data_IF_279833831629
#
_entry.id   IF_279833831629
#
_cell.length_a   1.000
_cell.length_b   1.000
_cell.length_c   1.000
_cell.angle_alpha   90.00
_cell.angle_beta   90.00
_cell.angle_gamma   90.00
#
_symmetry.space_group_name_H-M   'P 1'
#
loop_
_entity.id
_entity.type
_entity.pdbx_description
1 polymer ?
#
# COMPACT_ATOMS: atom_id res chain seq x y z
N UNK A 1 -22.38 -14.90 23.04
CA UNK A 1 -21.65 -16.30 22.38
C UNK A 1 -20.35 -16.34 21.81
N UNK A 2 -19.80 -15.32 21.09
CA UNK A 2 -18.37 -15.98 20.30
C UNK A 2 -17.02 -15.35 21.70
N UNK A 3 -17.61 -15.19 23.05
CA UNK A 3 -16.53 -15.28 24.02
C UNK A 3 -16.27 -16.87 24.55
N UNK A 4 -17.24 -17.53 24.50
CA UNK A 4 -17.75 -18.75 25.00
C UNK A 4 -16.99 -19.94 23.86
N UNK A 5 -17.69 -19.39 22.67
CA UNK A 5 -16.24 -20.35 21.68
C UNK A 5 -15.28 -20.30 21.92
N UNK A 6 -14.40 -18.85 22.12
CA UNK A 6 -13.13 -19.05 21.65
C UNK A 6 -12.64 -19.43 23.12
N UNK A 7 -13.46 -19.66 24.52
CA UNK A 7 -13.07 -20.86 25.52
C UNK A 7 -12.48 -21.80 25.24
N UNK A 8 -13.48 -22.48 24.07
CA UNK A 8 -13.78 -23.46 24.01
C UNK A 8 -12.80 -24.27 23.00
N UNK A 9 -12.20 -23.16 22.14
CA UNK A 9 -11.26 -23.40 21.00
C UNK A 9 -9.44 -23.79 22.07
N UNK A 10 -9.52 -22.51 22.66
CA UNK A 10 -8.57 -22.88 23.71
C UNK A 10 -8.16 -24.19 24.36
N UNK A 11 -9.43 -25.23 24.35
CA UNK A 11 -9.20 -26.52 24.92
C UNK A 11 -8.43 -27.26 23.73
N UNK A 12 -8.38 -26.95 22.63
CA UNK A 12 -7.78 -28.07 21.49
C UNK A 12 -6.72 -27.45 21.30
N UNK A 13 -5.74 -28.29 21.78
CA UNK A 13 -4.30 -28.57 21.35
C UNK A 13 -3.49 -28.69 20.08
N UNK A 14 -4.86 -29.18 19.49
CA UNK A 14 -4.62 -29.71 17.66
C UNK A 14 -4.65 -29.18 17.10
N UNK A 15 -5.51 -27.58 17.25
CA UNK A 15 -6.27 -26.77 16.14
C UNK A 15 -5.47 -25.41 15.72
N UNK A 16 -4.84 -27.03 14.38
CA UNK A 16 -3.65 -25.76 13.45
C UNK A 16 -4.44 -24.56 12.67
N UNK A 17 -5.31 -25.05 12.01
CA UNK A 17 -6.47 -24.07 11.68
C UNK A 17 -7.61 -23.52 11.82
N UNK A 18 -7.34 -22.33 11.10
CA UNK A 18 -8.87 -21.81 11.95
C UNK A 18 -9.23 -21.10 10.88
N UNK A 19 -11.18 -21.62 10.38
CA UNK A 19 -11.72 -20.91 9.10
C UNK A 19 -12.64 -20.33 9.91
N UNK A 20 -12.67 -19.13 9.13
CA UNK A 20 -13.96 -18.26 9.67
C UNK A 20 -14.26 -17.62 8.56
N UNK A 21 -15.64 -17.57 7.95
CA UNK A 21 -16.58 -17.63 6.55
C UNK A 21 -18.19 -16.62 7.75
N UNK A 22 -18.36 -15.69 6.58
CA UNK A 22 -19.66 -15.24 6.49
C UNK A 22 -20.09 -14.72 8.13
N UNK A 23 -19.44 -14.23 9.11
CA UNK A 23 -20.07 -14.79 10.43
C UNK A 23 -20.16 -13.40 11.51
N UNK A 24 -21.53 -13.54 11.76
CA UNK A 24 -22.07 -12.21 12.90
C UNK A 24 -20.84 -12.42 13.74
N UNK A 25 -19.83 -13.28 13.93
CA UNK A 25 -18.88 -13.09 14.67
C UNK A 25 -18.25 -12.03 15.45
N UNK A 26 -19.08 -11.21 16.60
CA UNK A 26 -18.40 -10.45 17.45
C UNK A 26 -17.49 -10.67 17.91
N UNK A 27 -15.84 -10.09 17.47
CA UNK A 27 -14.79 -10.67 18.75
C UNK A 27 -14.95 -9.33 19.59
N UNK A 28 -14.79 -10.36 20.79
CA UNK A 28 -14.16 -10.04 21.88
C UNK A 28 -13.37 -8.90 22.17
N UNK A 29 -13.02 -7.56 22.71
CA UNK A 29 -11.70 -6.34 21.96
C UNK A 29 -10.40 -7.08 22.42
N UNK A 30 -10.22 -8.11 23.29
CA UNK A 30 -9.11 -8.99 23.73
C UNK A 30 -9.51 -10.81 23.90
N UNK A 31 -9.57 -11.44 22.76
CA UNK A 31 -10.03 -12.64 22.37
C UNK A 31 -9.06 -13.83 23.43
N UNK A 32 -9.19 -14.68 23.92
CA UNK A 32 -8.33 -15.56 24.72
C UNK A 32 -6.77 -15.91 23.41
N UNK A 33 -5.93 -16.52 24.14
CA UNK A 33 -4.65 -16.55 22.69
C UNK A 33 -5.20 -18.48 22.52
N UNK A 34 -4.69 -18.33 21.40
CA UNK A 34 -5.06 -19.78 20.53
C UNK A 34 -3.67 -19.76 19.79
N UNK A 35 -2.62 -20.36 21.30
CA UNK A 35 -1.22 -20.75 20.40
C UNK A 35 -1.16 -22.17 19.72
N UNK A 36 -1.91 -22.92 19.13
CA UNK A 36 -1.79 -24.31 18.22
C UNK A 36 -2.39 -23.79 16.71
N UNK A 37 -2.88 -22.47 16.63
CA UNK A 37 -2.88 -21.81 15.28
C UNK A 37 -2.07 -21.51 14.78
N UNK A 38 -1.69 -22.34 13.31
CA UNK A 38 -1.15 -21.86 13.23
C UNK A 38 -2.07 -21.13 11.56
N UNK A 39 -2.40 -21.59 11.07
CA UNK A 39 -3.61 -20.77 9.81
C UNK A 39 -4.70 -20.04 10.21
N UNK A 40 -4.74 -19.38 9.26
CA UNK A 40 -6.30 -18.45 9.42
C UNK A 40 -6.59 -18.16 7.99
N UNK A 41 -7.84 -18.32 7.93
CA UNK A 41 -8.37 -18.82 6.78
C UNK A 41 -9.94 -17.60 7.14
N UNK A 42 -10.04 -16.34 6.37
CA UNK A 42 -11.17 -15.61 6.78
C UNK A 42 -11.43 -14.89 5.55
N UNK A 43 -13.30 -15.17 5.35
CA UNK A 43 -13.63 -14.87 4.63
C UNK A 43 -15.34 -13.97 4.38
N UNK A 44 -15.08 -12.39 4.22
CA UNK A 44 -16.73 -11.53 4.82
C UNK A 44 -16.17 -11.08 6.12
N UNK A 45 -15.02 -11.14 6.74
CA UNK A 45 -15.27 -10.99 8.42
C UNK A 45 -15.26 -9.69 8.85
N UNK A 46 -16.09 -8.69 9.30
CA UNK A 46 -16.02 -7.30 9.91
C UNK A 46 -14.77 -6.69 10.08
N UNK A 47 -14.32 -5.74 9.81
CA UNK A 47 -13.18 -4.94 9.77
C UNK A 47 -12.61 -5.08 11.14
N UNK A 48 -13.47 -4.74 12.06
CA UNK A 48 -13.11 -4.72 13.67
C UNK A 48 -12.78 -5.44 14.21
N UNK A 49 -13.01 -6.68 13.78
CA UNK A 49 -12.67 -8.44 14.36
C UNK A 49 -10.97 -8.74 13.61
N UNK A 50 -10.72 -7.78 12.66
CA UNK A 50 -9.24 -8.49 12.19
C UNK A 50 -8.00 -8.45 13.39
N UNK A 51 -7.88 -6.90 14.22
CA UNK A 51 -6.92 -6.59 14.90
C UNK A 51 -7.26 -7.87 16.52
N UNK A 52 -8.15 -8.07 17.12
CA UNK A 52 -8.52 -8.72 18.00
C UNK A 52 -7.85 -10.29 17.72
N UNK A 53 -8.46 -10.94 16.67
CA UNK A 53 -8.15 -12.40 15.76
C UNK A 53 -7.25 -12.12 15.89
N UNK A 54 -6.59 -11.38 14.78
CA UNK A 54 -4.93 -11.71 14.47
C UNK A 54 -4.07 -11.25 15.75
N UNK A 55 -4.27 -10.36 16.78
CA UNK A 55 -3.64 -10.36 18.42
C UNK A 55 -3.20 -11.48 18.87
N UNK A 56 -4.40 -12.29 18.54
CA UNK A 56 -4.70 -13.85 19.75
C UNK A 56 -4.12 -15.39 19.40
N UNK A 57 -3.44 -15.04 18.14
CA UNK A 57 -2.86 -15.73 17.40
C UNK A 57 -1.51 -16.43 17.31
N UNK A 58 -0.65 -16.24 18.44
CA UNK A 58 0.82 -15.73 18.40
C UNK A 58 1.38 -17.06 17.60
N UNK A 59 1.19 -17.97 17.41
CA UNK A 59 1.86 -18.90 16.53
C UNK A 59 1.75 -18.92 14.62
N UNK A 60 1.17 -18.05 14.48
CA UNK A 60 0.35 -18.17 12.75
C UNK A 60 1.32 -17.97 12.29
N UNK A 61 1.60 -18.38 11.25
CA UNK A 61 2.18 -19.04 10.29
C UNK A 61 1.65 -18.14 8.83
N UNK A 62 0.16 -18.58 8.23
CA UNK A 62 -0.32 -18.34 7.40
C UNK A 62 -1.52 -17.49 7.54
N UNK A 63 -1.37 -16.33 6.47
CA UNK A 63 -2.83 -16.08 6.63
C UNK A 63 -3.67 -15.60 5.35
N UNK A 64 -4.74 -16.04 5.11
CA UNK A 64 -5.14 -15.97 3.68
C UNK A 64 -7.02 -15.20 4.23
N UNK A 65 -6.73 -14.03 3.74
CA UNK A 65 -8.15 -13.08 4.09
C UNK A 65 -8.54 -12.55 2.54
N UNK A 66 -10.06 -12.97 2.88
CA UNK A 66 -10.64 -12.19 1.42
C UNK A 66 -11.49 -11.03 2.26
N UNK A 67 -10.97 -10.08 1.68
CA UNK A 67 -11.77 -8.73 2.23
C UNK A 67 -13.13 -8.20 1.60
N UNK A 68 -13.74 -7.39 2.28
CA UNK A 68 -15.12 -6.90 1.47
C UNK A 68 -14.91 -5.93 1.15
N UNK A 69 -13.90 -4.59 1.88
CA UNK A 69 -13.72 -3.56 1.87
C UNK A 69 -12.03 -3.78 1.96
N UNK A 70 -10.90 -3.33 1.17
CA UNK A 70 -9.19 -3.85 0.98
C UNK A 70 -9.08 -2.37 1.79
N UNK A 71 -9.59 -1.04 1.66
CA UNK A 71 -9.17 0.33 1.82
C UNK A 71 -9.18 0.10 3.67
N UNK A 72 -10.97 0.13 3.77
CA UNK A 72 -11.17 -0.31 5.59
C UNK A 72 -10.63 -2.18 5.99
N UNK A 73 -9.84 -2.83 5.78
CA UNK A 73 -9.65 -3.84 5.93
C UNK A 73 -8.10 -4.01 6.15
N UNK A 74 -7.19 -3.88 5.33
CA UNK A 74 -5.89 -4.05 5.55
C UNK A 74 -5.27 -2.87 6.43
N UNK A 75 -5.77 -2.00 6.55
CA UNK A 75 -4.71 -1.19 7.60
C UNK A 75 -5.12 -1.88 9.26
N UNK A 76 -6.57 -2.75 9.38
CA UNK A 76 -6.31 -3.63 10.29
C UNK A 76 -6.31 -4.70 10.84
N UNK A 77 -6.08 -5.22 9.38
CA UNK A 77 -5.10 -6.20 9.58
C UNK A 77 -3.74 -6.11 9.56
N UNK A 78 -3.26 -4.75 9.06
CA UNK A 78 -2.04 -4.83 9.62
C UNK A 78 -1.77 -3.99 10.85
N UNK A 79 -2.54 -3.31 11.17
CA UNK A 79 -3.19 -3.10 12.78
C UNK A 79 -2.19 -4.66 14.07
N UNK A 80 -3.41 -5.07 13.25
CA UNK A 80 -3.51 -6.52 13.97
C UNK A 80 -2.50 -7.35 14.71
N UNK A 81 -1.77 -7.44 12.95
CA UNK A 81 -0.03 -7.85 13.20
C UNK A 81 0.70 -6.80 13.81
N UNK A 82 0.81 -5.74 13.51
CA UNK A 82 1.92 -4.82 14.45
C UNK A 82 1.40 -4.92 15.59
N UNK A 83 0.17 -5.42 16.88
CA UNK A 83 0.13 -5.09 18.05
C UNK A 83 0.94 -6.76 18.63
N UNK A 84 1.20 -7.60 17.58
CA UNK A 84 2.04 -8.99 18.41
C UNK A 84 3.43 -8.71 18.89
N UNK A 85 3.38 -9.19 19.96
CA UNK A 85 5.15 -9.35 20.74
C UNK A 85 6.28 -8.53 20.55
N UNK A 86 6.90 -8.38 21.07
CA UNK A 86 8.31 -7.69 21.25
C UNK A 86 9.44 -8.93 20.66
N UNK A 87 9.04 -10.05 20.06
CA UNK A 87 9.59 -11.68 19.57
C UNK A 87 9.54 -11.36 17.50
N UNK A 88 10.25 -12.33 17.41
CA UNK A 88 10.30 -12.52 15.43
C UNK A 88 9.48 -13.29 14.98
N UNK A 89 8.34 -12.25 14.39
CA UNK A 89 7.10 -12.90 13.99
C UNK A 89 7.77 -14.35 13.04
N UNK A 90 6.64 -15.40 12.77
CA UNK A 90 7.01 -16.56 12.03
C UNK A 90 5.92 -16.52 10.53
N UNK A 91 5.43 -15.38 10.46
CA UNK A 91 4.37 -15.52 9.55
C UNK A 91 5.50 -15.67 7.96
N UNK A 92 4.61 -16.55 7.68
CA UNK A 92 5.98 -17.15 6.35
C UNK A 92 4.60 -17.12 4.88
N UNK A 93 3.69 -16.76 4.99
CA UNK A 93 2.48 -16.55 4.16
C UNK A 93 1.46 -15.67 4.41
N UNK A 94 1.23 -14.69 3.87
CA UNK A 94 0.38 -13.60 3.39
C UNK A 94 -0.27 -13.84 2.06
N UNK A 95 -1.84 -14.01 2.00
CA UNK A 95 -2.58 -14.08 1.31
C UNK A 95 -4.05 -12.73 1.23
N UNK A 96 -3.89 -11.76 0.40
CA UNK A 96 -4.70 -10.90 0.66
C UNK A 96 -5.97 -10.78 -0.64
N UNK A 97 -7.21 -11.33 -0.55
CA UNK A 97 -8.22 -11.04 -1.75
C UNK A 97 -9.45 -10.49 -1.73
N UNK A 98 -9.43 -9.64 -2.92
CA UNK A 98 -10.59 -9.23 -2.86
C UNK A 98 -11.69 -9.83 -3.80
N UNK A 99 -13.22 -9.97 -3.50
CA UNK A 99 -13.60 -10.74 -4.89
C UNK A 99 -14.33 -10.16 -6.29
N UNK A 100 -14.21 -11.14 -6.93
CA UNK A 100 -14.00 -10.31 -8.18
C UNK A 100 -15.35 -9.73 -8.45
N UNK A 101 -16.52 -10.05 -7.71
CA UNK A 101 -17.95 -9.29 -7.80
C UNK A 101 -17.87 -8.12 -7.02
N UNK A 102 -17.18 -7.15 -6.35
CA UNK A 102 -16.88 -6.50 -5.72
C UNK A 102 -16.50 -5.18 -6.61
N UNK A 103 -17.27 -3.90 -6.54
CA UNK A 103 -17.36 -2.83 -7.30
C UNK A 103 -15.55 -2.03 -6.97
N UNK A 104 -15.20 -1.72 -7.82
CA UNK A 104 -13.96 -1.18 -8.21
C UNK A 104 -13.20 -0.15 -6.77
N UNK A 105 -14.20 0.57 -6.16
CA UNK A 105 -13.78 1.17 -5.46
C UNK A 105 -13.48 0.40 -3.74
N UNK A 106 -14.16 -0.77 -3.70
CA UNK A 106 -14.15 -1.67 -2.53
C UNK A 106 -12.33 -2.39 -3.22
N UNK A 107 -12.33 -2.55 -3.97
CA UNK A 107 -11.00 -3.14 -3.92
C UNK A 107 -9.86 -2.01 -3.96
N UNK A 108 -9.73 -0.98 -4.33
CA UNK A 108 -9.09 0.46 -4.16
C UNK A 108 -8.28 0.25 -2.96
N UNK A 109 -7.23 0.68 -1.98
CA UNK A 109 -6.24 1.01 -1.65
C UNK A 109 -5.66 2.20 -1.77
N UNK A 110 -5.71 3.00 -0.61
CA UNK A 110 -4.44 4.14 -0.61
C UNK A 110 -3.30 3.80 -0.50
N UNK A 111 -2.24 5.18 -1.50
CA UNK A 111 -1.10 5.07 -1.15
C UNK A 111 -0.25 4.77 0.31
N UNK A 112 -1.09 5.66 1.07
CA UNK A 112 -0.50 5.28 2.92
C UNK A 112 -0.84 4.34 2.96
N UNK A 113 -1.82 2.71 2.63
CA UNK A 113 -2.43 1.83 3.19
C UNK A 113 -1.39 1.26 2.28
N UNK A 114 -1.17 1.06 1.23
CA UNK A 114 -0.27 0.41 0.54
C UNK A 114 1.34 0.70 1.58
N UNK A 115 1.35 1.68 1.42
CA UNK A 115 2.89 1.83 2.37
C UNK A 115 2.99 1.15 3.69
N UNK A 116 1.87 1.52 4.86
CA UNK A 116 2.02 1.06 5.64
C UNK A 116 1.89 -0.58 5.68
N UNK A 117 1.25 -1.31 4.57
CA UNK A 117 1.55 -2.66 4.57
C UNK A 117 3.14 -3.15 3.57
N UNK A 118 3.82 -2.51 2.89
CA UNK A 118 4.96 -2.66 2.56
C UNK A 118 6.01 -2.47 4.18
N UNK A 119 6.05 -1.28 4.47
CA UNK A 119 6.11 -1.33 5.84
C UNK A 119 6.82 -2.16 7.21
N UNK A 120 5.31 -2.60 7.19
CA UNK A 120 4.70 -4.25 7.93
C UNK A 120 5.41 -5.17 7.63
N UNK A 121 5.75 -5.32 6.36
CA UNK A 121 6.28 -6.51 5.82
C UNK A 121 7.83 -6.57 5.91
N UNK A 122 8.59 -5.05 5.34
CA UNK A 122 9.90 -4.95 5.57
C UNK A 122 10.91 -5.01 7.07
N UNK A 123 9.55 -4.45 8.08
CA UNK A 123 10.37 -4.38 9.16
C UNK A 123 9.98 -5.48 10.41
N UNK A 124 8.77 -6.06 10.17
CA UNK A 124 8.19 -7.34 11.05
C UNK A 124 8.37 -8.18 10.80
N UNK A 125 7.54 -8.49 9.44
CA UNK A 125 8.25 -10.17 8.65
C UNK A 125 9.48 -10.76 8.25
N UNK A 126 10.26 -11.08 9.09
CA UNK A 126 11.76 -11.42 8.83
C UNK A 126 11.43 -12.61 8.38
N UNK A 127 10.84 -13.63 8.41
CA UNK A 127 10.78 -14.92 7.76
C UNK A 127 9.54 -14.88 6.37
N UNK A 128 9.21 -13.77 6.44
CA UNK A 128 7.92 -13.94 5.40
C UNK A 128 8.55 -14.47 4.23
N UNK A 129 8.18 -15.68 3.33
CA UNK A 129 8.16 -16.14 1.86
C UNK A 129 7.63 -15.76 1.25
N UNK A 130 6.55 -15.63 1.15
CA UNK A 130 5.66 -15.38 0.35
C UNK A 130 4.39 -14.16 0.54
N UNK A 131 4.26 -13.26 -0.54
CA UNK A 131 3.12 -12.56 -0.43
C UNK A 131 2.41 -12.71 -1.80
N UNK A 132 1.01 -12.83 -1.68
CA UNK A 132 -0.06 -13.02 -2.46
C UNK A 132 -1.11 -11.91 -2.55
N UNK A 133 -1.60 -10.95 -3.42
CA UNK A 133 -2.52 -9.75 -3.19
C UNK A 133 -3.18 -10.36 -4.65
N UNK A 134 -4.43 -10.52 -4.30
CA UNK A 134 -5.27 -10.61 -5.78
C UNK A 134 -6.39 -9.29 -5.41
N UNK A 135 -6.23 -8.75 -6.89
CA UNK A 135 -7.20 -7.94 -7.60
C UNK A 135 -7.33 -6.49 -6.28
N UNK A 136 -6.24 -6.35 -4.91
CA UNK A 136 -5.81 -5.12 -4.38
C UNK A 136 -5.39 -4.02 -5.11
N UNK A 137 -5.84 -2.80 -5.38
CA UNK A 137 -5.61 -2.15 -6.17
C UNK A 137 -4.80 -0.71 -5.93
N UNK A 138 -3.44 -0.77 -6.03
CA UNK A 138 -3.59 0.73 -5.33
C UNK A 138 -3.67 1.37 -6.40
N UNK A 139 -3.68 3.42 -5.85
CA UNK A 139 -3.50 4.38 -6.48
C UNK A 139 -2.79 4.33 -8.11
N UNK A 140 -1.79 4.35 -7.64
CA UNK A 140 -0.64 4.62 -8.96
C UNK A 140 0.11 2.85 -8.78
N UNK A 141 0.98 2.85 -9.67
CA UNK A 141 1.92 1.71 -10.40
C UNK A 141 3.00 1.62 -9.28
N UNK A 142 3.66 3.38 -8.54
CA UNK A 142 4.12 3.13 -7.97
C UNK A 142 4.34 2.93 -6.33
N UNK A 143 2.89 2.72 -5.97
CA UNK A 143 2.30 1.88 -4.68
C UNK A 143 2.82 0.10 -4.63
N UNK A 144 2.42 -0.33 -5.94
CA UNK A 144 2.98 -1.76 -6.22
C UNK A 144 4.32 -1.68 -6.15
N UNK A 145 5.46 -0.57 -7.12
CA UNK A 145 6.74 -1.17 -6.90
C UNK A 145 7.43 -0.51 -5.56
N UNK A 146 7.23 0.10 -4.80
CA UNK A 146 7.21 0.38 -3.18
C UNK A 146 7.36 -1.13 -2.24
N UNK A 147 5.73 -1.26 -2.54
CA UNK A 147 5.52 -2.78 -2.18
C UNK A 147 6.71 -4.18 -2.03
N UNK A 148 6.58 -3.79 -3.71
CA UNK A 148 7.95 -5.26 -3.92
C UNK A 148 9.51 -4.83 -3.92
N UNK A 149 9.82 -3.30 -3.65
CA UNK A 149 10.69 -3.11 -2.57
C UNK A 149 11.01 -3.45 -1.44
N UNK A 150 10.24 -3.05 -0.85
CA UNK A 150 9.79 -3.71 0.62
C UNK A 150 9.83 -5.13 0.74
N UNK A 151 9.10 -5.78 0.18
CA UNK A 151 9.31 -7.23 -0.34
C UNK A 151 10.90 -8.30 -0.34
N UNK A 152 11.41 -7.28 -1.38
CA UNK A 152 12.79 -7.50 -1.79
C UNK A 152 13.86 -7.47 -0.52
N UNK A 153 13.54 -6.24 0.66
CA UNK A 153 14.69 -6.32 1.66
C UNK A 153 14.38 -7.30 2.69
N UNK A 154 13.52 -8.26 2.57
CA UNK A 154 13.04 -9.34 3.05
C UNK A 154 13.95 -10.74 2.88
N UNK A 155 15.17 -10.82 3.58
CA UNK A 155 16.09 -12.08 2.92
C UNK A 155 15.32 -13.00 3.03
N UNK A 156 14.38 -13.51 3.49
CA UNK A 156 13.38 -14.79 3.60
C UNK A 156 12.34 -14.75 2.28
N UNK A 157 12.29 -13.66 1.76
CA UNK A 157 11.61 -13.26 0.72
C UNK A 157 11.70 -14.56 -0.43
N UNK A 158 10.79 -15.37 -1.19
CA UNK A 158 10.92 -15.89 -2.45
C UNK A 158 9.93 -15.40 -3.58
N UNK A 159 8.75 -15.44 -3.20
CA UNK A 159 7.35 -15.17 -4.12
C UNK A 159 6.48 -14.04 -3.67
N UNK A 160 6.24 -13.18 -4.99
CA UNK A 160 5.67 -11.84 -4.73
C UNK A 160 4.31 -12.34 -6.33
N UNK A 161 3.34 -12.31 -5.60
CA UNK A 161 2.22 -12.18 -6.48
C UNK A 161 1.07 -10.85 -6.34
N UNK A 162 0.49 -10.61 -7.78
CA UNK A 162 -0.14 -9.55 -7.98
C UNK A 162 -0.86 -9.89 -8.96
N UNK A 163 -2.18 -10.41 -8.64
CA UNK A 163 -2.94 -10.51 -9.72
C UNK A 163 -3.93 -9.39 -10.04
N UNK A 164 -4.39 -8.92 -11.12
CA UNK A 164 -5.12 -7.79 -11.07
C UNK A 164 -5.09 -7.15 -10.18
N UNK A 165 -4.09 -6.67 -9.74
CA UNK A 165 -3.68 -4.98 -8.91
C UNK A 165 -3.98 -3.54 -9.40
N UNK A 166 -4.11 -3.73 -10.59
CA UNK A 166 -3.64 -2.53 -11.54
C UNK A 166 -2.35 -2.60 -12.30
N UNK A 167 -2.06 -2.84 -13.05
CA UNK A 167 -1.18 -3.02 -13.83
C UNK A 167 -0.93 -2.04 -15.74
N UNK A 168 -0.14 -1.50 -15.83
CA UNK A 168 -0.09 -1.10 -17.06
C UNK A 168 0.70 -1.78 -17.98
N UNK A 169 -0.09 -2.68 -19.34
CA UNK A 169 1.22 -2.63 -20.11
C UNK A 169 2.25 -1.51 -20.58
N UNK A 170 3.82 -1.83 -20.52
CA UNK A 170 4.54 -0.99 -20.92
C UNK A 170 4.81 -0.29 -19.59
N UNK A 171 4.06 -0.38 -18.37
CA UNK A 171 4.04 0.56 -17.28
C UNK A 171 5.55 0.93 -16.81
N UNK A 172 5.54 1.50 -15.26
CA UNK A 172 6.55 1.52 -14.63
C UNK A 172 6.64 0.19 -14.03
N UNK A 173 5.68 -0.15 -14.10
CA UNK A 173 5.71 -1.53 -12.59
C UNK A 173 6.52 -2.76 -14.18
N UNK A 174 6.61 -2.70 -15.08
CA UNK A 174 7.17 -3.57 -16.27
C UNK A 174 8.09 -3.56 -16.19
N UNK A 175 8.64 -2.31 -16.14
CA UNK A 175 9.92 -1.56 -16.50
C UNK A 175 10.86 -2.17 -15.30
N UNK A 176 10.62 -1.69 -13.93
CA UNK A 176 10.61 -2.45 -12.53
C UNK A 176 11.37 -3.69 -12.71
N UNK A 177 10.40 -4.55 -12.98
CA UNK A 177 10.29 -6.21 -12.77
C UNK A 177 11.44 -7.09 -14.34
N UNK A 178 11.88 -5.91 -15.11
CA UNK A 178 12.29 -6.13 -16.52
C UNK A 178 14.01 -6.08 -15.35
N UNK A 179 13.90 -4.59 -14.92
CA UNK A 179 15.21 -4.63 -13.98
C UNK A 179 15.81 -5.90 -13.04
N UNK A 180 14.63 -5.78 -12.32
CA UNK A 180 14.63 -7.05 -11.13
C UNK A 180 15.17 -8.11 -11.66
N UNK A 181 14.66 -8.83 -13.26
CA UNK A 181 15.20 -9.84 -13.26
C UNK A 181 16.26 -10.54 -14.08
N UNK A 182 17.04 -8.88 -14.92
CA UNK A 182 18.27 -8.79 -14.59
C UNK A 182 19.35 -8.73 -13.49
N UNK A 183 19.04 -8.74 -12.15
CA UNK A 183 19.63 -8.54 -11.20
C UNK A 183 19.76 -10.36 -10.58
N UNK A 184 20.88 -10.41 -10.37
CA UNK A 184 20.72 -11.66 -9.87
C UNK A 184 20.07 -11.71 -8.56
N UNK A 185 19.38 -12.57 -8.15
CA UNK A 185 18.46 -12.73 -7.05
C UNK A 185 17.40 -13.55 -6.85
N UNK A 186 16.97 -13.66 -5.64
CA UNK A 186 16.19 -14.84 -4.97
C UNK A 186 14.74 -14.86 -4.80
N UNK A 187 14.32 -13.56 -5.62
CA UNK A 187 12.92 -13.05 -5.21
C UNK A 187 12.41 -13.38 -6.95
N UNK A 188 11.28 -14.31 -6.93
CA UNK A 188 10.69 -14.29 -7.87
C UNK A 188 9.27 -13.54 -7.63
N UNK A 189 8.82 -12.62 -9.05
CA UNK A 189 7.48 -11.92 -8.65
C UNK A 189 6.75 -12.03 -9.84
N UNK A 190 5.63 -12.52 -9.73
CA UNK A 190 4.59 -13.07 -10.58
C UNK A 190 3.37 -11.87 -10.91
N UNK A 191 3.49 -11.59 -11.79
CA UNK A 191 2.32 -10.20 -12.17
C UNK A 191 1.59 -10.88 -13.57
N UNK A 192 0.08 -10.52 -13.26
CA UNK A 192 -0.47 -11.33 -14.53
C UNK A 192 -2.13 -10.41 -14.08
N UNK A 193 -3.08 -9.64 -15.08
CA UNK A 193 -4.63 -9.09 -15.21
C UNK A 193 -5.11 -10.49 -15.79
N UNK A 194 -5.96 -10.75 -14.96
CA UNK A 194 -7.19 -12.25 -15.79
C UNK A 194 -8.44 -11.37 -15.96
N UNK A 195 -8.82 -10.18 -15.52
CA UNK A 195 -10.24 -9.56 -15.61
C UNK A 195 -10.61 -8.57 -16.53
N UNK A 196 -9.51 -8.08 -17.55
CA UNK A 196 -9.52 -7.39 -18.58
C UNK A 196 -10.28 -6.32 -18.55
N UNK A 197 -10.44 -5.91 -17.24
CA UNK A 197 -10.68 -4.90 -16.86
C UNK A 197 -9.58 -3.44 -17.40
N UNK A 198 -10.24 -3.19 -18.25
CA UNK A 198 -9.47 -1.59 -19.03
C UNK A 198 -10.84 -0.77 -18.17
N UNK A 199 -9.58 -0.49 -16.96
CA UNK A 199 -10.03 0.79 -16.27
C UNK A 199 -10.13 1.55 -16.95
N UNK A 200 -10.83 2.58 -17.33
CA UNK A 200 -11.30 3.39 -18.02
C UNK A 200 -9.82 5.04 -17.82
N UNK A 201 -9.50 4.87 -18.53
CA UNK A 201 -7.91 5.59 -18.03
C UNK A 201 -8.93 7.10 -17.62
N UNK A 202 -8.32 7.32 -17.00
CA UNK A 202 -8.56 9.07 -16.19
C UNK A 202 -7.59 9.65 -16.86
N UNK A 203 -7.94 10.04 -18.43
CA UNK A 203 -6.54 10.97 -18.93
C UNK A 203 -5.86 11.79 -18.36
N UNK A 204 -7.09 12.50 -17.47
CA UNK A 204 -6.12 14.28 -16.34
C UNK A 204 -6.49 14.07 -14.99
N UNK A 205 -6.28 13.83 -13.74
CA UNK A 205 -6.74 13.61 -12.73
C UNK A 205 -5.95 14.82 -11.79
N UNK A 206 -6.59 16.03 -10.57
CA UNK A 206 -5.72 16.68 -9.90
C UNK A 206 -5.35 15.98 -8.60
N UNK A 207 -4.27 16.20 -8.42
CA UNK A 207 -3.45 15.71 -6.94
C UNK A 207 -2.47 16.84 -6.41
N UNK A 208 -2.72 17.29 -5.07
CA UNK A 208 -1.74 17.84 -4.34
C UNK A 208 -1.58 19.48 -5.02
N UNK A 209 -2.93 20.27 -6.03
CA UNK A 209 -2.66 21.23 -7.44
C UNK A 209 -2.15 20.71 -8.38
N UNK A 210 -1.68 19.57 -8.75
CA UNK A 210 -0.83 19.52 -10.10
C UNK A 210 -1.75 18.54 -10.77
N UNK A 211 -1.82 18.27 -12.32
CA UNK A 211 -2.78 17.65 -13.18
C UNK A 211 -1.72 16.06 -13.50
N UNK A 212 -2.56 15.06 -12.60
CA UNK A 212 -1.81 13.87 -13.03
C UNK A 212 -2.41 13.28 -14.60
N UNK A 213 -1.67 13.15 -15.77
CA UNK A 213 -1.90 12.36 -16.73
C UNK A 213 -1.32 10.59 -16.78
N UNK A 214 -2.17 10.41 -17.77
CA UNK A 214 -1.66 8.78 -17.80
C UNK A 214 -0.73 8.22 -18.23
N UNK A 215 0.46 9.63 -19.28
CA UNK A 215 1.55 9.39 -19.84
C UNK A 215 2.78 9.69 -18.61
N UNK A 216 2.21 9.86 -17.44
CA UNK A 216 2.93 10.15 -16.42
C UNK A 216 4.29 11.39 -16.18
N UNK A 217 3.80 12.17 -17.82
CA UNK A 217 4.89 13.50 -18.05
C UNK A 217 4.91 14.60 -16.73
N UNK A 218 5.88 15.03 -16.42
CA UNK A 218 5.62 16.15 -15.47
C UNK A 218 5.83 17.71 -16.12
N UNK A 219 5.25 17.37 -17.45
CA UNK A 219 5.99 18.18 -18.86
C UNK A 219 4.56 19.21 -18.47
N UNK A 220 3.45 19.14 -18.31
CA UNK A 220 2.59 20.06 -18.62
C UNK A 220 2.81 20.98 -16.48
N UNK A 221 3.26 20.03 -15.65
CA UNK A 221 3.54 20.63 -14.16
C UNK A 221 4.82 21.69 -14.47
N UNK A 222 5.62 21.29 -15.09
CA UNK A 222 6.94 21.78 -15.41
C UNK A 222 6.63 23.36 -16.22
N UNK A 223 5.24 23.06 -17.38
CA UNK A 223 4.72 24.62 -18.52
C UNK A 223 4.47 25.89 -17.02
N UNK A 224 3.75 24.42 -16.32
CA UNK A 224 2.66 25.86 -15.32
C UNK A 224 3.50 26.63 -14.26
N UNK A 225 4.54 25.60 -13.79
CA UNK A 225 5.67 26.26 -13.01
C UNK A 225 6.19 27.47 -13.38
N UNK A 226 6.69 27.07 -15.06
CA UNK A 226 7.82 28.55 -15.46
C UNK A 226 6.78 29.73 -15.86
N UNK A 227 5.10 29.30 -16.13
CA UNK A 227 4.26 30.47 -16.50
C UNK A 227 3.65 31.43 -15.23
N UNK A 228 3.35 30.61 -14.02
CA UNK A 228 3.98 31.24 -12.79
C UNK A 228 5.00 32.35 -12.51
N UNK A 229 6.04 31.25 -12.49
CA UNK A 229 7.58 31.81 -12.22
C UNK A 229 7.56 33.19 -13.51
N UNK A 230 7.15 33.30 -14.81
CA UNK A 230 7.12 34.04 -15.58
C UNK A 230 6.24 35.15 -15.01
N UNK A 231 5.11 35.20 -14.46
CA UNK A 231 3.88 36.20 -13.87
C UNK A 231 4.97 36.71 -13.28
N UNK A 232 5.08 35.89 -11.76
CA UNK A 232 5.74 36.67 -10.29
C UNK A 232 7.13 37.90 -11.18
N UNK A 233 7.81 37.22 -12.23
CA UNK A 233 8.69 37.87 -12.66
C UNK A 233 8.14 39.73 -13.07
N UNK A 234 7.26 39.10 -13.92
CA UNK A 234 6.90 40.60 -14.47
C UNK A 234 5.69 41.36 -13.28
N UNK A 235 5.35 40.72 -12.23
CA UNK A 235 4.77 41.26 -11.00
C UNK A 235 6.21 42.36 -10.43
N UNK A 236 6.89 41.61 -10.57
CA UNK A 236 8.22 42.20 -9.90
C UNK A 236 8.90 43.59 -10.70
N UNK A 237 8.42 43.75 -11.62
CA UNK A 237 9.27 44.69 -12.94
C UNK A 237 8.95 45.99 -12.10
N UNK A 238 8.09 46.84 -11.26
CA UNK A 238 8.31 48.12 -10.53
C UNK A 238 9.24 47.62 -9.62
N UNK A 239 9.61 46.83 -9.40
CA UNK A 239 10.26 47.29 -7.67
C UNK A 239 12.08 46.66 -8.68
N UNK A 240 11.64 45.67 -9.68
CA UNK A 240 13.43 46.07 -10.42
C UNK A 240 13.52 47.40 -11.27
N UNK A 241 12.80 48.04 -11.22
CA UNK A 241 13.07 49.35 -12.06
C UNK A 241 13.40 50.50 -10.82
N UNK A 242 12.87 50.18 -9.47
CA UNK A 242 13.06 51.24 -8.41
C UNK A 242 14.70 51.27 -7.75
N UNK A 243 15.38 52.74 -8.29
CA UNK A 243 16.67 53.00 -7.80
C UNK A 243 16.90 52.82 -5.90
N UNK A 244 15.76 52.95 -5.15
CA UNK A 244 15.84 52.97 -3.55
C UNK A 244 15.75 51.99 -3.35
N UNK A 245 15.47 50.81 -4.25
CA UNK A 245 16.12 49.38 -3.61
C UNK A 245 17.45 48.37 -4.26
N UNK A 246 17.66 48.41 -3.06
CA UNK A 246 19.53 47.90 -2.95
C UNK A 246 19.50 46.78 -4.18
N UNK A 247 20.48 46.33 -4.78
CA UNK A 247 20.38 44.93 -5.18
C UNK A 247 20.65 43.81 -4.49
N UNK A 248 21.04 43.88 -3.57
CA UNK A 248 20.94 42.76 -2.43
C UNK A 248 19.28 42.42 -2.54
N UNK A 249 18.70 43.07 -1.83
CA UNK A 249 17.12 43.02 -2.15
C UNK A 249 16.37 42.65 -2.84
N UNK A 250 16.65 43.08 -4.02
CA UNK A 250 16.18 42.70 -5.86
C UNK A 250 16.36 41.40 -5.55
N UNK A 251 17.69 40.59 -5.27
CA UNK A 251 18.19 39.07 -5.74
C UNK A 251 17.61 38.23 -4.45
N UNK A 252 17.15 38.58 -2.98
CA UNK A 252 16.33 37.97 -2.33
C UNK A 252 14.77 37.92 -2.94
N UNK A 253 14.26 39.03 -3.65
CA UNK A 253 13.06 39.06 -3.91
C UNK A 253 12.48 37.77 -4.78
N UNK A 254 13.69 38.24 -5.59
CA UNK A 254 13.99 36.82 -6.97
C UNK A 254 14.00 35.26 -6.67
N UNK A 255 14.72 35.22 -5.33
CA UNK A 255 14.92 33.86 -5.18
C UNK A 255 13.84 33.47 -3.94
N UNK A 256 13.38 34.29 -3.33
CA UNK A 256 12.07 34.03 -2.50
C UNK A 256 10.89 33.89 -3.15
N UNK A 257 10.52 34.48 -4.29
CA UNK A 257 9.27 34.65 -5.24
C UNK A 257 9.63 33.79 -6.45
N UNK A 258 10.37 33.77 -7.28
CA UNK A 258 10.53 33.79 -8.39
C UNK A 258 10.43 32.27 -8.42
N UNK A 259 12.49 32.02 -8.08
CA UNK A 259 13.03 30.45 -7.58
C UNK A 259 11.83 29.65 -6.79
N UNK A 260 11.51 29.69 -5.83
CA UNK A 260 10.64 29.17 -5.18
C UNK A 260 9.62 28.14 -5.55
N UNK A 261 8.74 29.41 -6.88
CA UNK A 261 7.73 29.08 -8.10
C UNK A 261 8.27 27.86 -8.75
N UNK A 262 9.80 28.12 -9.36
CA UNK A 262 9.97 27.49 -10.37
C UNK A 262 10.70 26.06 -9.78
N UNK A 263 11.29 26.15 -8.68
CA UNK A 263 12.26 24.63 -8.37
C UNK A 263 11.20 23.69 -7.22
N UNK A 264 10.39 24.48 -6.66
CA UNK A 264 9.51 23.53 -5.09
C UNK A 264 8.05 23.81 -5.86
N UNK A 265 7.98 22.92 -6.24
CA UNK A 265 6.36 22.50 -6.50
C UNK A 265 5.71 20.74 -6.64
#
# INVERSE_FOLDING_TARGET
>A
MTVKLWSCLRSFTSLNHLNISDSSLSFPPLPPELPSVLKLSAEKVTSQSYEGVLSSLPGLRVIDITTDDAERDIPRITAGLCRRHTGEQQLTHIKLTTPSSLPLEKKRVSSETMKGLGLLIKYKFKNLHRLDLYRVRGTCEEDLVYLIECCRLVKSMRHVVLESCRTTEGGLLEFHLKDLQTSPGDLSVLVYDIDGETVKDVESFKYLGSTKNSDASCTNDIKIRIAIAKKRMVDLHVLWNDRNISTGLKIKLVKTLVWSALLNG
#
